data_IF_517952352052
#
_entry.id   IF_517952352052
#
_cell.length_a   1.000
_cell.length_b   1.000
_cell.length_c   1.000
_cell.angle_alpha   90.00
_cell.angle_beta   90.00
_cell.angle_gamma   90.00
#
_symmetry.space_group_name_H-M   'P 1'
#
loop_
_entity.id
_entity.type
_entity.pdbx_description
1 polymer ?
#
# COMPACT_ATOMS: atom_id res chain seq x y z
N UNK A 1 -2.27 -25.46 -2.11
CA UNK A 1 -2.98 -23.95 -2.00
C UNK A 1 -2.74 -23.47 -0.87
N UNK A 2 -2.48 -24.07 0.60
CA UNK A 2 -2.00 -23.75 1.61
C UNK A 2 -0.65 -23.10 1.89
N UNK A 3 0.32 -23.17 1.21
CA UNK A 3 1.43 -22.58 1.70
C UNK A 3 2.04 -21.87 0.40
N UNK A 4 1.16 -21.57 -0.56
CA UNK A 4 1.66 -20.27 -1.06
C UNK A 4 0.83 -18.86 -0.64
N UNK A 5 -0.37 -19.12 0.29
CA UNK A 5 -0.74 -18.08 0.34
C UNK A 5 -0.28 -17.00 1.67
N UNK A 6 0.65 -18.08 2.35
CA UNK A 6 1.53 -17.46 3.43
C UNK A 6 2.51 -16.69 2.83
N UNK A 7 2.96 -17.65 1.89
CA UNK A 7 4.31 -16.78 0.41
C UNK A 7 3.46 -15.49 0.53
N UNK A 8 2.46 -15.67 -0.13
CA UNK A 8 2.79 -14.26 -0.78
C UNK A 8 2.17 -12.87 -0.02
N UNK A 9 1.44 -13.33 1.12
CA UNK A 9 1.58 -12.51 2.27
C UNK A 9 2.64 -11.69 2.87
N UNK A 10 3.96 -12.70 2.95
CA UNK A 10 5.53 -12.35 3.19
C UNK A 10 5.77 -11.93 2.46
N UNK A 11 5.30 -11.68 0.97
CA UNK A 11 6.15 -11.08 0.00
C UNK A 11 5.55 -9.97 -0.03
N UNK A 12 4.39 -9.57 0.04
CA UNK A 12 3.69 -8.21 0.18
C UNK A 12 3.83 -7.25 1.04
N UNK A 13 4.48 -7.88 2.30
CA UNK A 13 4.87 -7.12 3.73
C UNK A 13 6.16 -6.61 3.30
N UNK A 14 6.95 -7.80 2.60
CA UNK A 14 8.86 -7.62 2.61
C UNK A 14 8.91 -6.51 1.54
N UNK A 15 8.04 -6.12 0.44
CA UNK A 15 8.21 -5.06 -0.86
C UNK A 15 7.35 -3.71 -0.02
N UNK A 16 6.37 -3.61 0.53
CA UNK A 16 5.92 -2.73 1.57
C UNK A 16 7.43 -1.89 2.31
N UNK A 17 7.95 -2.98 3.61
CA UNK A 17 8.97 -2.71 4.55
C UNK A 17 10.50 -2.49 3.53
N UNK A 18 10.56 -2.96 1.90
CA UNK A 18 11.43 -2.39 1.27
C UNK A 18 11.28 -1.27 0.65
N UNK A 19 10.76 -0.75 -0.07
CA UNK A 19 10.00 1.03 0.20
C UNK A 19 10.06 1.43 0.92
N UNK A 20 9.59 1.08 2.12
CA UNK A 20 9.31 1.93 3.46
C UNK A 20 10.63 2.81 4.08
N UNK A 21 11.85 1.56 4.16
CA UNK A 21 13.61 1.34 3.99
C UNK A 21 14.12 2.72 3.39
N UNK A 22 13.89 2.18 1.78
CA UNK A 22 14.13 2.79 0.89
C UNK A 22 13.89 5.07 0.86
N UNK A 23 12.31 4.73 1.29
CA UNK A 23 11.94 6.58 1.63
C UNK A 23 12.87 7.13 3.12
N UNK A 24 13.22 5.64 3.97
CA UNK A 24 14.27 6.47 5.04
C UNK A 24 15.63 7.03 4.37
N UNK A 25 16.20 5.44 3.17
CA UNK A 25 17.32 5.90 2.36
C UNK A 25 17.44 7.56 2.18
N UNK A 26 16.59 7.73 0.90
CA UNK A 26 16.19 9.25 0.48
C UNK A 26 16.25 10.00 1.62
N UNK A 27 15.15 10.37 2.74
CA UNK A 27 14.93 10.92 3.80
C UNK A 27 16.72 11.29 3.67
N UNK A 28 17.58 10.49 4.55
CA UNK A 28 18.69 10.68 4.75
C UNK A 28 20.03 11.12 3.73
N UNK A 29 19.76 10.61 2.58
CA UNK A 29 20.81 11.28 1.57
C UNK A 29 20.32 12.34 0.79
N UNK A 30 19.39 12.53 0.13
CA UNK A 30 18.53 13.71 -0.10
C UNK A 30 17.53 14.49 0.42
N UNK A 31 17.44 13.89 2.23
CA UNK A 31 15.85 14.84 2.41
C UNK A 31 14.50 15.00 1.97
N UNK A 32 14.68 14.51 1.04
CA UNK A 32 12.75 14.06 0.62
C UNK A 32 12.65 13.14 1.38
N UNK A 33 11.52 13.88 2.24
CA UNK A 33 10.28 13.34 3.39
C UNK A 33 9.40 12.04 3.02
N UNK A 34 9.49 11.33 3.76
CA UNK A 34 8.78 10.10 3.82
C UNK A 34 7.20 9.95 4.00
N UNK A 35 6.61 8.82 3.12
CA UNK A 35 5.10 9.04 3.08
C UNK A 35 4.28 9.58 4.57
N UNK A 36 3.52 10.60 4.30
CA UNK A 36 2.32 10.89 5.36
C UNK A 36 1.32 9.84 5.15
N UNK A 37 1.31 8.66 6.36
CA UNK A 37 0.14 7.62 6.36
C UNK A 37 -0.65 8.16 7.07
N UNK A 38 -0.41 8.97 7.69
CA UNK A 38 -1.95 9.83 8.25
C UNK A 38 -2.83 10.57 7.20
N UNK A 39 -1.99 10.74 6.26
CA UNK A 39 -3.15 11.05 5.33
C UNK A 39 -4.04 10.42 4.37
N UNK A 40 -3.72 9.04 4.30
CA UNK A 40 -3.59 7.94 3.60
C UNK A 40 -4.72 7.62 4.23
N UNK A 41 -4.76 7.49 5.59
CA UNK A 41 -5.88 6.98 6.55
C UNK A 41 -7.11 7.53 6.63
N UNK A 42 -6.64 8.78 6.90
CA UNK A 42 -7.63 10.09 6.65
C UNK A 42 -8.49 10.09 5.33
N UNK A 43 -8.09 9.87 4.18
CA UNK A 43 -8.71 9.25 2.90
C UNK A 43 -9.36 8.39 3.24
N UNK A 44 -8.77 7.44 3.71
CA UNK A 44 -9.31 5.90 3.86
C UNK A 44 -11.43 5.88 4.69
N UNK A 45 -10.78 6.59 5.78
CA UNK A 45 -11.95 6.98 7.21
C UNK A 45 -12.83 7.70 5.91
N UNK A 46 -12.68 9.11 5.03
CA UNK A 46 -13.64 9.84 4.10
C UNK A 46 -14.35 8.80 2.80
N UNK A 47 -13.48 8.17 2.30
CA UNK A 47 -14.32 7.27 1.38
C UNK A 47 -14.93 6.52 2.08
N UNK A 48 -14.62 5.59 3.29
CA UNK A 48 -15.94 4.79 3.92
C UNK A 48 -16.84 5.66 3.93
N UNK A 49 -17.22 6.63 4.59
CA UNK A 49 -17.90 7.55 4.71
C UNK A 49 -18.94 8.09 3.80
N UNK A 50 -18.09 8.50 2.73
CA UNK A 50 -19.06 9.28 1.84
C UNK A 50 -19.21 8.65 0.72
N UNK A 51 -18.49 7.38 0.24
CA UNK A 51 -18.86 6.72 -0.85
C UNK A 51 -17.77 7.63 -2.02
N UNK A 52 -17.31 8.14 -1.94
CA UNK A 52 -16.29 9.27 -2.69
C UNK A 52 -14.52 9.09 -2.47
N UNK A 53 -14.49 8.31 -3.48
CA UNK A 53 -12.79 7.86 -3.79
C UNK A 53 -11.95 9.35 -4.09
N UNK A 54 -12.24 10.24 -4.90
CA UNK A 54 -11.30 11.60 -5.03
C UNK A 54 -11.55 12.53 -4.24
N UNK A 55 -10.45 12.92 -3.64
CA UNK A 55 -10.77 14.14 -1.95
C UNK A 55 -9.71 14.89 -2.51
N UNK A 56 -10.39 16.09 -3.32
CA UNK A 56 -9.15 17.24 -3.75
C UNK A 56 -8.48 17.74 -2.15
N UNK A 57 -9.46 18.14 -1.49
CA UNK A 57 -9.09 18.99 -0.35
C UNK A 57 -8.46 17.61 0.89
N UNK A 58 -8.09 17.14 0.57
CA UNK A 58 -7.51 15.99 2.05
C UNK A 58 -6.65 16.53 2.98
N UNK A 59 -5.53 17.54 2.11
CA UNK A 59 -4.79 18.06 3.06
C UNK A 59 -5.41 19.18 4.09
N UNK A 60 -6.56 19.49 3.97
CA UNK A 60 -7.24 20.44 4.75
C UNK A 60 -8.24 20.06 5.46
N UNK A 61 -8.77 18.84 5.29
CA UNK A 61 -9.14 17.68 5.92
C UNK A 61 -9.50 17.49 7.21
N UNK A 62 -10.19 17.75 8.19
CA UNK A 62 -10.04 17.16 9.63
C UNK A 62 -9.73 16.10 9.76
N UNK A 63 -8.61 16.10 10.91
CA UNK A 63 -7.94 14.64 11.29
C UNK A 63 -9.04 13.35 12.07
N UNK A 64 -8.65 12.23 10.92
CA UNK A 64 -9.76 11.41 11.34
C UNK A 64 -9.23 10.88 12.74
N UNK A 65 -10.18 9.66 13.67
CA UNK A 65 -9.40 9.14 14.65
C UNK A 65 -9.11 8.08 14.21
N UNK A 66 -7.57 7.55 14.98
CA UNK A 66 -6.76 6.49 14.83
C UNK A 66 -6.45 6.67 13.41
N UNK A 67 -6.19 8.08 12.54
CA UNK A 67 -6.09 7.95 10.99
C UNK A 67 -4.20 7.31 10.21
N UNK A 68 -3.08 7.48 11.32
CA UNK A 68 -2.34 7.04 11.13
C UNK A 68 -2.13 5.44 11.31
N UNK A 69 -2.61 4.62 12.53
CA UNK A 69 -2.40 3.39 12.39
C UNK A 69 -3.45 2.62 11.01
N UNK A 70 -4.48 3.21 10.97
CA UNK A 70 -5.43 2.80 9.99
C UNK A 70 -4.79 3.15 8.30
N UNK A 71 -3.84 4.39 7.92
CA UNK A 71 -2.90 4.46 6.86
C UNK A 71 -2.17 3.41 6.81
N UNK A 72 -1.22 2.82 7.83
CA UNK A 72 -0.38 1.82 7.55
C UNK A 72 -1.04 0.59 7.37
N UNK A 73 -2.43 0.18 7.80
CA UNK A 73 -2.79 -0.74 7.29
C UNK A 73 -3.30 -1.13 6.34
N UNK A 74 -3.72 0.25 5.74
CA UNK A 74 -3.95 0.26 4.18
C UNK A 74 -2.96 0.28 3.40
N UNK A 75 -1.74 0.96 3.88
CA UNK A 75 -0.59 0.35 2.64
C UNK A 75 0.21 -0.84 2.78
N UNK A 76 -0.51 -1.74 3.92
CA UNK A 76 0.35 -3.34 3.94
C UNK A 76 -0.87 -4.09 3.55
N UNK A 77 -2.37 -3.29 3.51
CA UNK A 77 -3.14 -4.26 3.01
C UNK A 77 -2.98 -4.24 1.47
N UNK A 78 -2.90 -2.67 0.92
CA UNK A 78 -2.84 -2.86 -0.70
C UNK A 78 -1.63 -3.77 -1.03
N UNK A 79 -0.09 -4.17 -0.40
CA UNK A 79 1.34 -4.78 -1.17
C UNK A 79 0.40 -6.08 -0.82
N UNK A 80 -0.24 -6.47 0.01
CA UNK A 80 -0.78 -7.88 -0.05
C UNK A 80 -1.29 -8.18 -0.64
N UNK A 81 -2.36 -7.16 -1.42
CA UNK A 81 -3.49 -7.25 -2.08
C UNK A 81 -2.89 -7.72 -3.74
N UNK A 82 -1.93 -6.62 -3.90
CA UNK A 82 -1.56 -7.01 -4.93
C UNK A 82 -0.46 -7.90 -5.13
N UNK A 83 0.50 -8.55 -4.00
CA UNK A 83 0.89 -10.20 -4.85
C UNK A 83 -0.35 -11.08 -4.96
N UNK A 84 -1.28 -10.93 -4.33
CA UNK A 84 -2.01 -12.23 -4.61
C UNK A 84 -3.06 -11.89 -5.75
N UNK A 85 -3.40 -10.77 -6.13
CA UNK A 85 -3.87 -10.48 -7.50
C UNK A 85 -2.79 -10.74 -8.68
N UNK A 86 -1.47 -10.53 -8.35
CA UNK A 86 -0.80 -10.33 -8.84
C UNK A 86 -0.45 -12.56 -9.69
N UNK A 87 -0.30 -12.94 -8.59
CA UNK A 87 -0.22 -14.41 -8.52
C UNK A 87 -1.12 -15.01 -9.37
N UNK A 88 -2.50 -14.41 -9.03
CA UNK A 88 -3.84 -15.21 -9.44
C UNK A 88 -3.48 -15.07 -11.33
N UNK A 89 -3.46 -13.61 -11.53
CA UNK A 89 -3.14 -13.25 -12.93
C UNK A 89 -2.47 -14.38 -13.82
N UNK A 90 -1.29 -14.79 -12.93
CA UNK A 90 -0.38 -15.79 -13.33
C UNK A 90 -0.57 -16.82 -13.20
N UNK A 91 -1.69 -17.71 -12.53
CA UNK A 91 -2.77 -18.42 -12.78
C UNK A 91 -3.34 -18.99 -14.22
N UNK A 92 -4.04 -17.47 -14.63
CA UNK A 92 -4.67 -17.18 -15.80
C UNK A 92 -3.92 -17.18 -16.80
N UNK A 93 -2.23 -17.24 -17.17
CA UNK A 93 -1.54 -17.13 -18.27
C UNK A 93 -1.62 -15.58 -18.60
N UNK A 94 -2.36 -14.70 -18.27
CA UNK A 94 -2.48 -13.06 -17.79
C UNK A 94 -1.30 -12.47 -18.11
N UNK A 95 -0.45 -12.72 -17.10
CA UNK A 95 0.65 -12.26 -16.44
C UNK A 95 1.65 -13.35 -16.42
N UNK A 96 3.42 -12.75 -16.53
CA UNK A 96 4.36 -13.62 -16.41
C UNK A 96 5.32 -13.39 -15.10
N UNK A 97 6.50 -13.95 -14.85
CA UNK A 97 7.35 -13.39 -14.10
C UNK A 97 8.57 -12.28 -14.14
N UNK A 98 8.20 -11.99 -15.85
CA UNK A 98 8.84 -11.42 -16.31
C UNK A 98 8.97 -9.71 -16.00
N UNK A 99 10.40 -8.92 -16.65
CA UNK A 99 10.29 -7.48 -16.45
C UNK A 99 8.89 -6.81 -16.93
N UNK A 100 8.30 -7.42 -17.99
CA UNK A 100 7.28 -6.60 -18.74
C UNK A 100 5.69 -6.79 -18.49
N UNK A 101 5.61 -7.98 -17.35
CA UNK A 101 4.41 -8.15 -16.60
C UNK A 101 4.15 -7.73 -15.30
N UNK A 102 4.73 -6.68 -15.20
CA UNK A 102 4.65 -6.06 -14.06
C UNK A 102 5.50 -4.46 -14.05
#
# INVERSE_FOLDING_TARGET
MRGKMMELVIAGIIACLAMDGFQRLLWLTIGQPPSNWAVVGRWAFIVLRSARLYQPDIDTAPPAPRELPFGWFVHYAVGVGYAVIYAGLMQTGLLTASLFDG
#
